data_IF_396431156117
#
_entry.id   IF_396431156117
#
_cell.length_a   1.000
_cell.length_b   1.000
_cell.length_c   1.000
_cell.angle_alpha   90.00
_cell.angle_beta   90.00
_cell.angle_gamma   90.00
#
_symmetry.space_group_name_H-M   'P 1'
#
loop_
_entity.id
_entity.type
_entity.pdbx_description
1 polymer ?
#
# COMPACT_ATOMS: atom_id res chain seq x y z
N UNK A 1 14.13 44.22 24.39
CA UNK A 1 14.31 44.18 23.53
C UNK A 1 13.37 43.04 23.73
N UNK A 2 13.52 41.89 22.53
CA UNK A 2 12.34 40.86 22.43
C UNK A 2 13.14 39.57 23.49
N UNK A 3 12.17 38.53 23.66
CA UNK A 3 10.42 38.52 24.16
C UNK A 3 9.95 36.96 24.44
N UNK A 4 8.83 36.87 24.88
CA UNK A 4 8.45 35.23 24.94
C UNK A 4 8.65 34.17 25.95
N UNK A 5 7.97 33.53 26.23
CA UNK A 5 6.71 32.62 25.59
C UNK A 5 5.74 32.28 27.08
N UNK A 6 4.42 32.31 26.48
CA UNK A 6 3.15 31.82 27.33
C UNK A 6 2.78 29.99 27.05
N UNK A 7 2.34 29.55 27.45
CA UNK A 7 2.03 29.19 29.13
C UNK A 7 1.00 28.05 29.27
N UNK A 8 0.88 27.43 30.66
CA UNK A 8 -0.05 26.27 30.83
C UNK A 8 0.13 25.19 30.47
N UNK A 9 0.57 24.11 32.09
CA UNK A 9 0.44 22.92 31.70
C UNK A 9 -1.71 22.37 32.36
N UNK A 10 -2.28 21.35 32.04
CA UNK A 10 -3.07 20.02 32.43
C UNK A 10 -4.03 19.32 32.06
N UNK A 11 -4.33 18.88 31.46
CA UNK A 11 -5.34 17.69 31.69
C UNK A 11 -6.04 17.80 30.73
N UNK A 12 -6.43 17.31 29.84
CA UNK A 12 -6.99 16.59 28.77
C UNK A 12 -7.54 15.10 28.36
N UNK A 13 -8.29 14.84 28.85
CA UNK A 13 -8.66 13.24 28.75
C UNK A 13 -8.54 12.31 27.31
N UNK A 14 -8.20 11.19 27.42
CA UNK A 14 -8.99 9.92 26.25
C UNK A 14 -7.72 9.67 25.12
N UNK A 15 -8.26 8.16 24.71
CA UNK A 15 -7.71 7.48 23.77
C UNK A 15 -7.56 7.81 22.77
N UNK A 16 -6.71 8.18 22.03
CA UNK A 16 -6.19 8.59 20.12
C UNK A 16 -5.54 7.21 19.99
N UNK A 17 -6.13 6.31 19.12
CA UNK A 17 -5.61 5.00 18.87
C UNK A 17 -5.55 6.07 17.12
N UNK A 18 -4.05 6.41 17.36
CA UNK A 18 -3.23 7.11 15.61
C UNK A 18 -3.40 5.76 15.03
N UNK A 19 -4.72 5.67 13.74
CA UNK A 19 -5.17 5.12 13.31
C UNK A 19 -3.61 5.42 11.78
N UNK A 20 -2.65 4.96 11.07
CA UNK A 20 -1.91 5.69 10.91
C UNK A 20 -2.45 5.86 8.97
N UNK A 21 -2.53 7.15 8.86
CA UNK A 21 -3.17 7.66 7.16
C UNK A 21 -1.80 7.96 6.25
N UNK A 22 -1.10 7.08 5.99
CA UNK A 22 -0.22 7.18 4.59
C UNK A 22 -1.26 7.67 3.55
N UNK A 23 -1.82 8.29 3.43
CA UNK A 23 -2.52 8.76 2.13
C UNK A 23 -1.11 9.88 1.23
N UNK A 24 -0.65 8.90 0.49
CA UNK A 24 0.26 9.35 -0.43
C UNK A 24 -0.62 9.83 -1.95
N UNK A 25 -0.87 10.66 -1.86
CA UNK A 25 -1.60 11.06 -3.41
C UNK A 25 -0.11 11.05 -4.56
N UNK A 26 -0.36 10.24 -4.71
CA UNK A 26 0.15 10.45 -6.30
C UNK A 26 -0.89 10.71 -7.53
N UNK A 27 -0.73 11.79 -8.18
CA UNK A 27 -1.44 12.36 -8.92
C UNK A 27 -2.18 11.62 -9.96
N UNK A 28 -2.91 10.32 -10.22
CA UNK A 28 -3.19 9.29 -11.27
C UNK A 28 -3.67 7.79 -10.38
N UNK A 29 -3.51 7.93 -9.32
CA UNK A 29 -3.95 6.57 -8.65
C UNK A 29 -3.77 6.38 -6.99
N UNK A 30 -4.49 5.89 -6.73
CA UNK A 30 -4.82 6.17 -5.07
C UNK A 30 -3.87 5.02 -4.77
N UNK A 31 -2.99 4.79 -3.95
CA UNK A 31 -1.91 4.45 -3.82
C UNK A 31 -2.02 4.17 -2.03
N UNK A 32 -3.20 3.40 -1.45
CA UNK A 32 -2.97 2.63 0.16
C UNK A 32 -2.04 2.02 0.49
N UNK A 33 -1.25 2.61 1.47
CA UNK A 33 -0.22 1.55 1.90
C UNK A 33 -0.48 1.68 3.45
N UNK A 34 -1.11 0.68 4.02
CA UNK A 34 -1.40 0.37 5.14
C UNK A 34 -0.42 -0.75 5.73
N UNK A 35 0.63 -0.56 6.82
CA UNK A 35 1.24 -1.46 7.85
C UNK A 35 0.76 -1.20 9.23
N UNK A 36 0.57 -2.29 9.51
CA UNK A 36 -0.41 -2.28 11.18
C UNK A 36 1.25 -2.84 11.95
N UNK A 37 1.93 -2.33 13.08
CA UNK A 37 3.02 -2.66 14.26
C UNK A 37 2.57 -4.00 14.52
N UNK A 38 1.43 -4.37 14.59
CA UNK A 38 0.89 -5.61 15.49
C UNK A 38 0.62 -7.27 14.29
N UNK A 39 1.43 -7.43 13.68
CA UNK A 39 1.03 -8.36 12.83
C UNK A 39 1.27 -8.39 10.51
N UNK A 40 2.19 -8.77 10.45
CA UNK A 40 2.97 -9.17 9.40
C UNK A 40 1.55 -8.71 8.02
N UNK A 41 1.01 -7.65 8.20
CA UNK A 41 0.18 -7.89 7.06
C UNK A 41 0.60 -6.14 6.05
N UNK A 42 0.95 -6.50 4.76
CA UNK A 42 1.09 -5.35 3.70
C UNK A 42 0.27 -5.16 2.95
N UNK A 43 -0.20 -4.56 2.10
CA UNK A 43 -1.35 -4.84 1.65
C UNK A 43 -0.52 -3.17 0.12
N UNK A 44 -0.29 -3.75 -1.24
CA UNK A 44 -0.85 -2.39 -2.10
C UNK A 44 -1.40 -2.44 -3.03
N UNK A 45 -2.19 -1.39 -3.37
CA UNK A 45 -3.53 -1.12 -4.28
C UNK A 45 -3.44 -0.40 -5.72
N UNK A 46 -3.58 -0.25 -6.30
CA UNK A 46 -2.69 0.54 -8.03
C UNK A 46 -4.10 -0.26 -9.07
N UNK A 47 -4.02 1.22 -10.20
CA UNK A 47 -5.05 0.83 -10.91
C UNK A 47 -3.79 1.35 -12.17
N UNK A 48 -3.77 0.91 -13.53
CA UNK A 48 -2.81 0.89 -14.49
C UNK A 48 -2.14 -0.12 -15.02
N UNK A 49 -1.35 0.87 -16.63
CA UNK A 49 -0.88 -0.07 -17.36
C UNK A 49 0.54 -0.44 -17.11
N UNK A 50 1.12 0.80 -16.30
CA UNK A 50 2.53 1.24 -15.78
C UNK A 50 2.67 1.47 -14.13
N UNK A 51 3.53 0.68 -13.65
CA UNK A 51 3.38 1.14 -12.31
C UNK A 51 4.50 0.10 -11.33
N UNK A 52 5.17 0.83 -10.30
CA UNK A 52 5.96 -0.16 -9.61
C UNK A 52 5.61 0.17 -8.15
N UNK A 53 5.56 -1.12 -7.28
CA UNK A 53 5.20 -0.85 -5.87
C UNK A 53 6.46 -2.09 -4.95
N UNK A 54 6.78 -1.38 -3.95
CA UNK A 54 7.28 -2.45 -2.47
C UNK A 54 6.63 -2.94 -1.52
N UNK A 55 6.23 -4.08 -1.67
CA UNK A 55 5.15 -4.37 -0.54
C UNK A 55 6.22 -5.63 0.12
N UNK A 56 6.62 -5.30 1.46
CA UNK A 56 7.46 -5.85 2.20
C UNK A 56 8.35 -6.86 1.74
N UNK A 57 9.11 -5.88 0.87
CA UNK A 57 10.26 -6.70 -0.12
C UNK A 57 9.84 -7.32 -1.43
N UNK A 58 8.59 -7.57 -1.83
CA UNK A 58 8.46 -8.05 -2.83
C UNK A 58 8.29 -7.13 -4.00
N UNK A 59 8.48 -7.27 -5.03
CA UNK A 59 8.37 -6.18 -6.03
C UNK A 59 7.41 -6.24 -7.14
N UNK A 60 6.17 -5.69 -7.01
CA UNK A 60 4.68 -5.73 -7.74
C UNK A 60 4.83 -4.59 -8.88
N UNK A 61 5.40 -5.17 -10.37
CA UNK A 61 5.58 -4.55 -11.54
C UNK A 61 4.31 -4.60 -12.70
N UNK A 62 3.72 -3.26 -12.68
CA UNK A 62 3.20 -3.42 -13.97
C UNK A 62 4.32 -2.60 -15.16
N UNK A 63 4.52 -3.31 -16.34
CA UNK A 63 5.00 -2.53 -17.25
C UNK A 63 4.75 -2.88 -18.68
N UNK A 64 4.27 -1.20 -19.50
CA UNK A 64 3.56 -1.54 -20.77
C UNK A 64 2.31 -2.78 -20.27
N UNK A 65 1.18 -2.70 -19.77
CA UNK A 65 0.58 -3.68 -19.36
C UNK A 65 0.47 -5.30 -19.09
N UNK A 66 2.39 -5.45 -18.55
CA UNK A 66 2.36 -6.94 -18.19
C UNK A 66 2.81 -6.78 -16.82
N UNK A 67 2.26 -7.36 -16.05
CA UNK A 67 2.02 -7.32 -14.56
C UNK A 67 3.24 -8.53 -13.98
N UNK A 68 3.84 -8.38 -13.00
CA UNK A 68 5.08 -9.15 -12.69
C UNK A 68 5.23 -8.86 -11.05
N UNK A 69 5.10 -9.95 -10.49
CA UNK A 69 5.42 -9.50 -9.37
C UNK A 69 7.06 -10.76 -8.44
N UNK A 70 8.11 -9.42 -8.51
CA UNK A 70 9.51 -10.10 -7.91
C UNK A 70 10.06 -10.39 -9.73
N UNK A 71 9.55 -10.08 -10.52
CA UNK A 71 9.99 -10.47 -11.86
C UNK A 71 8.99 -11.91 -12.61
N UNK A 72 8.78 -12.02 -11.94
CA UNK A 72 7.98 -13.85 -12.53
C UNK A 72 6.58 -13.04 -13.18
N UNK A 73 5.88 -13.43 -14.01
CA UNK A 73 5.04 -13.11 -15.05
C UNK A 73 3.19 -13.58 -14.22
N UNK A 74 2.81 -12.70 -14.07
CA UNK A 74 1.17 -12.81 -13.90
C UNK A 74 0.29 -12.46 -14.67
N UNK A 75 0.54 -11.84 -15.81
CA UNK A 75 -0.46 -11.98 -16.99
C UNK A 75 -0.47 -10.55 -17.50
N UNK A 76 -1.62 -9.87 -18.79
CA UNK A 76 -1.75 -8.83 -18.59
C UNK A 76 -2.79 -8.35 -17.93
N UNK A 77 -3.25 -6.97 -17.59
CA UNK A 77 -3.68 -5.89 -16.98
C UNK A 77 -3.86 -4.65 -17.94
N UNK A 78 -4.99 -3.96 -18.03
CA UNK A 78 -5.65 -2.73 -18.50
C UNK A 78 -5.01 -1.56 -17.94
N UNK A 79 -5.39 -0.72 -18.76
CA UNK A 79 -5.19 0.60 -17.94
C UNK A 79 -6.32 1.13 -16.47
N UNK A 80 -7.41 0.50 -17.03
CA UNK A 80 -8.48 0.36 -16.02
C UNK A 80 -8.54 -0.87 -14.85
N UNK A 81 -7.68 -1.51 -15.09
CA UNK A 81 -7.44 -2.68 -14.48
C UNK A 81 -7.01 -2.57 -13.04
N UNK A 82 -7.88 -3.05 -11.88
CA UNK A 82 -7.59 -2.68 -10.55
C UNK A 82 -6.64 -3.78 -9.44
N UNK A 83 -5.51 -3.34 -9.27
CA UNK A 83 -4.23 -4.70 -9.21
C UNK A 83 -4.34 -4.12 -7.55
N UNK A 84 -4.39 -5.69 -6.85
CA UNK A 84 -3.97 -5.36 -5.55
C UNK A 84 -2.94 -6.69 -4.89
N UNK A 85 -2.03 -6.41 -4.13
CA UNK A 85 -1.25 -7.49 -3.59
C UNK A 85 -1.16 -7.30 -2.21
N UNK A 86 -1.70 -8.57 -0.95
CA UNK A 86 -1.29 -8.52 0.02
C UNK A 86 -0.52 -9.72 0.29
N UNK A 87 0.31 -9.39 1.58
CA UNK A 87 0.97 -10.27 2.29
C UNK A 87 0.08 -10.37 3.52
N UNK A 88 0.05 -11.54 4.27
CA UNK A 88 -0.76 -11.82 5.80
C UNK A 88 0.29 -13.05 6.28
N UNK A 89 1.20 -12.92 7.16
CA UNK A 89 2.40 -13.35 7.47
C UNK A 89 2.85 -13.88 6.07
N UNK A 90 2.79 -15.40 6.27
CA UNK A 90 3.59 -16.16 4.43
C UNK A 90 2.69 -16.15 3.64
N UNK A 91 1.82 -15.72 3.72
CA UNK A 91 0.50 -15.69 2.64
C UNK A 91 0.78 -14.97 1.62
N UNK A 92 0.92 -14.90 0.59
CA UNK A 92 1.29 -13.70 -0.43
C UNK A 92 -0.65 -13.97 -1.64
N UNK A 93 -0.74 -12.91 -1.73
CA UNK A 93 -2.18 -12.87 -2.65
C UNK A 93 -1.96 -11.74 -3.66
N UNK A 94 -2.34 -12.33 -5.04
CA UNK A 94 -2.40 -11.32 -6.09
C UNK A 94 -3.73 -11.35 -6.24
N UNK A 95 -4.23 -10.54 -6.46
CA UNK A 95 -5.65 -10.29 -7.14
C UNK A 95 -5.65 -9.14 -8.21
N UNK A 96 -6.29 -8.93 -9.31
CA UNK A 96 -6.43 -8.55 -10.15
C UNK A 96 -8.05 -8.86 -10.45
N UNK A 97 -8.79 -7.39 -11.11
CA UNK A 97 -10.11 -6.83 -10.87
C UNK A 97 -10.76 -7.94 -10.21
N UNK A 98 -10.42 -8.12 -9.10
CA UNK A 98 -11.40 -8.75 -8.14
C UNK A 98 -11.16 -10.08 -7.90
N UNK A 99 -10.45 -10.92 -8.84
CA UNK A 99 -10.01 -12.15 -9.48
C UNK A 99 -8.71 -13.07 -9.09
N UNK A 100 -9.04 -13.26 -7.75
CA UNK A 100 -7.53 -14.27 -6.96
C UNK A 100 -6.63 -14.88 -8.09
N UNK A 101 -5.24 -14.24 -8.71
CA UNK A 101 -4.32 -14.96 -9.83
C UNK A 101 -3.57 -16.23 -8.27
N UNK A 102 -3.28 -17.35 -8.96
CA UNK A 102 -2.77 -17.76 -8.29
C UNK A 102 -1.10 -17.59 -8.71
N UNK A 103 0.00 -17.48 -7.35
CA UNK A 103 0.99 -17.79 -7.37
C UNK A 103 1.77 -18.68 -7.90
N UNK A 104 2.62 -18.74 -8.48
CA UNK A 104 3.25 -19.86 -9.17
C UNK A 104 4.29 -20.17 -8.06
N UNK A 105 4.55 -21.63 -7.73
CA UNK A 105 5.51 -22.15 -6.38
C UNK A 105 7.03 -22.40 -7.21
#
# INVERSE_FOLDING_TARGET
>A
MQAVIKLLLSMGLLFSHEAAMADIIVSGSAVSLSSSPSGTSSEASFTGNDGRHNVNGDIVEVRHGRLTVNGEPYGTVGPESFIRYRIQGDKKTLIVDGKVRPLRK
#
